data_IF_035766990735
#
_entry.id   IF_035766990735
#
_cell.length_a   1.000
_cell.length_b   1.000
_cell.length_c   1.000
_cell.angle_alpha   90.00
_cell.angle_beta   90.00
_cell.angle_gamma   90.00
#
_symmetry.space_group_name_H-M   'P 1'
#
loop_
_entity.id
_entity.type
_entity.pdbx_description
1 polymer ?
#
# COMPACT_ATOMS: atom_id res chain seq x y z
N UNK A 1 -21.86 7.25 10.34
CA UNK A 1 -21.34 6.81 9.11
C UNK A 1 -21.03 8.60 8.63
N UNK A 2 -20.22 8.86 8.91
CA UNK A 2 -19.37 10.51 8.47
C UNK A 2 -19.54 10.45 6.84
N UNK A 3 -19.80 11.12 6.03
CA UNK A 3 -20.27 11.35 4.55
C UNK A 3 -18.61 11.17 4.07
N UNK A 4 -18.11 10.64 2.87
CA UNK A 4 -17.32 11.24 2.16
C UNK A 4 -17.51 12.58 1.68
N UNK A 5 -16.22 13.66 1.80
CA UNK A 5 -16.87 14.66 0.60
C UNK A 5 -16.79 15.81 1.22
N UNK A 6 -15.41 16.11 2.06
CA UNK A 6 -14.97 17.15 1.93
C UNK A 6 -14.24 17.74 0.84
N UNK A 7 -14.76 18.93 -0.15
CA UNK A 7 -14.01 19.22 -1.12
C UNK A 7 -12.34 19.39 -0.85
N UNK A 8 -11.66 19.84 0.34
CA UNK A 8 -10.69 19.85 0.45
C UNK A 8 -10.25 18.70 0.51
N UNK A 9 -10.85 17.27 0.98
CA UNK A 9 -10.24 16.29 0.73
C UNK A 9 -9.74 15.73 -0.38
N UNK A 10 -10.80 16.03 -1.12
CA UNK A 10 -11.06 15.58 -2.57
C UNK A 10 -9.28 16.30 -2.81
N UNK A 11 -9.88 17.66 -2.75
CA UNK A 11 -8.44 18.56 -3.64
C UNK A 11 -6.92 17.51 -3.00
N UNK A 12 -6.79 17.99 -1.24
CA UNK A 12 -5.81 16.87 -1.21
C UNK A 12 -5.08 15.88 -1.50
N UNK A 13 -6.38 14.65 -2.03
CA UNK A 13 -6.16 13.36 -2.67
C UNK A 13 -5.67 13.32 -4.60
N UNK A 14 -6.26 14.51 -4.94
CA UNK A 14 -6.25 14.57 -6.65
C UNK A 14 -4.16 15.37 -6.45
N UNK A 15 -4.40 16.34 -5.66
CA UNK A 15 -2.82 16.68 -5.47
C UNK A 15 -1.53 16.32 -5.11
N UNK A 16 -2.22 14.88 -4.06
CA UNK A 16 -1.11 13.93 -3.79
C UNK A 16 -0.84 12.82 -5.22
N UNK A 17 -2.08 12.78 -5.73
CA UNK A 17 -1.76 11.84 -6.95
C UNK A 17 -0.91 12.36 -8.11
N UNK A 18 -1.42 13.91 -8.55
CA UNK A 18 -0.58 14.53 -9.45
C UNK A 18 1.17 14.32 -8.92
N UNK A 19 1.34 15.21 -7.79
CA UNK A 19 2.74 15.22 -7.42
C UNK A 19 3.08 13.74 -7.43
N UNK A 20 2.79 12.20 -6.59
CA UNK A 20 3.49 10.99 -6.86
C UNK A 20 3.60 10.29 -8.37
N UNK A 21 2.59 10.61 -9.07
CA UNK A 21 3.12 10.58 -10.72
C UNK A 21 4.34 11.49 -11.13
N UNK A 22 4.02 12.81 -11.14
CA UNK A 22 4.95 13.33 -11.05
C UNK A 22 6.94 13.02 -10.94
N UNK A 23 6.65 12.24 -9.43
CA UNK A 23 7.68 11.39 -9.22
C UNK A 23 7.84 9.80 -9.64
N UNK A 24 7.17 9.57 -10.67
CA UNK A 24 7.29 8.13 -11.66
C UNK A 24 6.44 6.97 -10.86
N UNK A 25 5.47 7.43 -9.58
CA UNK A 25 4.80 6.57 -9.15
C UNK A 25 3.91 6.36 -9.62
N UNK A 26 3.24 5.09 -9.90
CA UNK A 26 1.79 4.37 -10.11
C UNK A 26 0.80 4.71 -9.19
N UNK A 27 -0.16 5.22 -9.72
CA UNK A 27 -1.09 4.85 -8.11
C UNK A 27 -2.87 4.37 -8.86
N UNK A 28 -2.78 3.56 -8.09
CA UNK A 28 -4.60 2.90 -8.45
C UNK A 28 -5.05 3.50 -6.99
N UNK A 29 -6.71 3.43 -7.10
CA UNK A 29 -7.44 3.78 -6.03
C UNK A 29 -8.76 2.57 -6.44
N UNK A 30 -8.53 1.61 -5.01
CA UNK A 30 -9.51 0.60 -5.21
C UNK A 30 -10.46 0.67 -3.70
N UNK A 31 -11.54 -0.05 -3.58
CA UNK A 31 -12.51 -0.16 -2.83
C UNK A 31 -12.15 -0.83 -1.36
N UNK A 32 -11.86 -0.14 -0.42
CA UNK A 32 -11.77 -0.29 0.91
C UNK A 32 -12.01 -2.03 1.47
N UNK A 33 -11.43 -3.28 0.85
CA UNK A 33 -11.55 -4.20 1.35
C UNK A 33 -10.82 -4.67 0.68
N UNK A 34 -10.20 -6.12 1.86
CA UNK A 34 -9.70 -7.28 1.51
C UNK A 34 -9.39 -8.34 0.17
N UNK A 35 -9.93 -8.45 -0.55
CA UNK A 35 -10.45 -8.50 -1.56
C UNK A 35 -9.81 -7.92 -2.56
N UNK A 36 -10.32 -6.52 -2.30
CA UNK A 36 -9.87 -5.32 -3.65
C UNK A 36 -8.33 -5.00 -3.48
N UNK A 37 -7.65 -5.06 -2.29
CA UNK A 37 -6.20 -5.03 -2.05
C UNK A 37 -5.34 -6.44 -2.96
N UNK A 38 -6.25 -7.26 -2.27
CA UNK A 38 -5.20 -8.70 -2.61
C UNK A 38 -5.33 -8.70 -4.42
N UNK A 39 -6.60 -8.48 -5.01
CA UNK A 39 -6.42 -8.52 -6.37
C UNK A 39 -5.63 -7.41 -7.27
N UNK A 40 -5.57 -5.61 -6.43
CA UNK A 40 -4.63 -4.92 -6.82
C UNK A 40 -3.04 -5.64 -6.85
N UNK A 41 -2.79 -6.06 -5.76
CA UNK A 41 -1.30 -6.54 -5.64
C UNK A 41 -0.79 -7.41 -6.62
N UNK A 42 -2.15 -8.64 -6.95
CA UNK A 42 -1.92 -9.50 -7.63
C UNK A 42 -1.57 -9.14 -9.02
N UNK A 43 -2.07 -7.87 -9.54
CA UNK A 43 -1.59 -7.24 -10.94
C UNK A 43 -0.73 -7.30 -11.33
N UNK A 44 -0.18 -6.55 -9.88
CA UNK A 44 1.49 -5.98 -9.89
C UNK A 44 2.82 -6.78 -9.44
N UNK A 45 2.08 -7.36 -8.73
CA UNK A 45 3.66 -8.74 -8.27
C UNK A 45 3.83 -9.91 -8.83
N UNK A 46 4.98 -9.95 -9.22
CA UNK A 46 5.51 -11.41 -10.11
C UNK A 46 6.43 -12.14 -8.53
N UNK A 47 6.15 -13.32 -8.58
CA UNK A 47 7.25 -13.54 -7.24
C UNK A 47 7.04 -13.58 -6.03
N UNK A 48 8.19 -13.46 -5.51
CA UNK A 48 8.29 -13.27 -4.02
C UNK A 48 7.73 -12.04 -3.22
N UNK A 49 7.31 -12.05 -2.50
CA UNK A 49 5.78 -10.76 -1.97
C UNK A 49 6.24 -10.84 -0.53
N UNK A 50 7.22 -10.30 0.20
CA UNK A 50 6.95 -9.52 1.80
C UNK A 50 5.74 -9.02 2.03
N UNK A 51 4.68 -8.85 3.11
CA UNK A 51 3.91 -7.69 4.01
C UNK A 51 4.72 -7.84 5.37
N UNK A 52 4.75 -6.30 5.28
CA UNK A 52 5.40 -5.58 6.50
C UNK A 52 3.89 -6.01 7.89
N UNK A 53 4.79 -5.52 8.99
CA UNK A 53 3.10 -6.15 9.94
C UNK A 53 2.62 -4.24 9.61
N UNK A 54 1.08 -4.59 10.07
CA UNK A 54 0.35 -3.53 10.09
C UNK A 54 -0.01 -2.64 11.46
N UNK A 55 0.15 -1.25 11.62
CA UNK A 55 -0.05 -0.73 13.02
C UNK A 55 -0.73 0.19 12.89
N UNK A 56 -1.51 0.73 11.77
CA UNK A 56 -1.97 1.71 11.78
C UNK A 56 -3.77 0.83 11.21
N UNK A 57 -3.36 0.32 9.88
CA UNK A 57 -4.53 -0.37 8.98
C UNK A 57 -4.84 -1.46 9.85
N UNK A 58 -6.29 -1.59 9.59
CA UNK A 58 -7.09 -2.99 10.50
C UNK A 58 -6.60 -4.51 9.52
N UNK A 59 -6.43 -5.28 10.37
CA UNK A 59 -5.14 -6.62 10.19
C UNK A 59 -6.07 -7.64 8.89
N UNK A 60 -7.27 -7.40 8.99
CA UNK A 60 -8.31 -7.89 8.74
C UNK A 60 -8.33 -7.24 6.98
N UNK A 61 -7.40 -6.16 6.78
CA UNK A 61 -7.99 -5.34 5.43
C UNK A 61 -6.78 -6.53 4.48
N UNK A 62 -5.49 -7.12 5.43
CA UNK A 62 -4.69 -7.76 4.74
C UNK A 62 -4.87 -9.48 4.51
N UNK A 63 -6.01 -9.97 4.97
CA UNK A 63 -6.54 -11.17 5.23
C UNK A 63 -5.93 -12.29 3.49
N UNK A 64 -7.01 -11.04 3.05
CA UNK A 64 -6.54 -11.96 1.46
C UNK A 64 -5.15 -11.89 0.82
N UNK A 65 -4.55 -11.01 0.77
CA UNK A 65 -3.23 -10.37 0.36
C UNK A 65 -2.00 -12.01 0.94
N UNK A 66 -2.55 -12.21 2.20
CA UNK A 66 -1.55 -13.74 2.96
C UNK A 66 -1.69 -14.64 2.48
N UNK A 67 -2.78 -14.90 1.53
CA UNK A 67 -2.84 -16.08 0.89
C UNK A 67 -2.69 -16.08 -0.56
N UNK A 68 -1.93 -14.46 -0.73
CA UNK A 68 -1.26 -15.04 -2.30
C UNK A 68 -0.25 -16.16 -2.60
N UNK A 69 -0.14 -16.90 -3.68
CA UNK A 69 1.19 -17.49 -3.95
C UNK A 69 2.63 -16.78 -4.00
N UNK A 70 3.33 -17.18 -2.95
CA UNK A 70 5.02 -16.42 -3.04
C UNK A 70 5.14 -15.89 -1.62
N UNK A 71 4.26 -15.70 -0.85
CA UNK A 71 4.32 -15.03 0.17
C UNK A 71 5.99 -15.89 0.83
N UNK A 72 6.48 -14.95 1.51
CA UNK A 72 7.71 -15.00 2.35
C UNK A 72 7.82 -14.69 3.84
N UNK A 73 7.38 -15.59 4.23
CA UNK A 73 6.94 -15.40 6.25
C UNK A 73 8.58 -14.93 6.42
N UNK A 74 9.50 -15.55 6.03
CA UNK A 74 10.73 -15.64 6.83
C UNK A 74 10.88 -13.63 6.98
N UNK A 75 11.81 -13.57 7.75
CA UNK A 75 12.25 -11.77 8.06
C UNK A 75 13.43 -12.22 8.04
N UNK A 76 14.55 -12.63 7.81
CA UNK A 76 16.13 -12.90 7.87
C UNK A 76 16.22 -11.77 6.81
N UNK A 77 17.21 -11.30 6.60
CA UNK A 77 17.75 -10.09 5.33
C UNK A 77 18.10 -10.79 3.86
N UNK A 78 18.40 -11.42 3.98
CA UNK A 78 19.07 -12.87 2.43
C UNK A 78 17.25 -12.85 2.35
N UNK A 79 15.77 -13.79 3.04
CA UNK A 79 14.91 -13.74 2.47
C UNK A 79 14.33 -12.11 2.10
N UNK A 80 14.57 -11.56 2.91
CA UNK A 80 13.77 -10.25 2.58
C UNK A 80 14.60 -9.80 0.90
N UNK A 81 15.60 -9.79 0.65
CA UNK A 81 16.43 -9.58 -0.02
C UNK A 81 16.13 -10.43 -1.10
N UNK A 82 15.55 -11.23 -1.06
CA UNK A 82 15.45 -12.17 -2.05
C UNK A 82 13.68 -12.03 -2.82
N UNK A 83 12.95 -10.91 -2.20
CA UNK A 83 11.79 -10.37 -2.80
C UNK A 83 11.71 -9.72 -3.96
N UNK A 84 10.59 -9.71 -4.70
CA UNK A 84 10.64 -8.96 -5.63
C UNK A 84 9.93 -7.86 -5.38
N UNK A 85 8.63 -8.01 -4.41
CA UNK A 85 7.46 -7.12 -3.49
C UNK A 85 7.69 -6.90 -2.44
N UNK A 86 7.88 -5.81 -1.95
CA UNK A 86 7.78 -5.36 -0.57
C UNK A 86 6.21 -4.82 -0.25
N UNK A 87 5.28 -5.37 0.58
CA UNK A 87 4.11 -4.76 0.75
C UNK A 87 4.12 -4.08 2.33
N UNK A 88 3.87 -2.83 2.53
CA UNK A 88 3.85 -1.85 3.67
C UNK A 88 2.63 -0.93 3.22
N UNK A 89 2.23 -0.70 4.90
CA UNK A 89 1.03 0.49 5.17
C UNK A 89 2.04 1.65 5.34
N UNK A 90 1.42 2.96 5.16
CA UNK A 90 1.72 4.40 5.73
C UNK A 90 0.64 5.21 6.72
N UNK A 91 1.44 6.20 7.14
CA UNK A 91 0.84 6.27 8.36
C UNK A 91 0.18 7.71 7.60
N UNK A 92 0.95 8.33 6.74
CA UNK A 92 0.29 9.54 5.72
C UNK A 92 0.73 9.50 4.65
N UNK A 93 0.38 10.58 3.66
CA UNK A 93 0.89 11.39 2.45
C UNK A 93 0.52 12.48 2.28
N UNK A 94 1.59 13.17 1.53
CA UNK A 94 1.98 15.11 1.76
C UNK A 94 1.46 14.93 0.52
N UNK A 95 0.23 15.66 0.23
CA UNK A 95 -0.62 15.97 -1.02
C UNK A 95 0.79 16.70 -1.68
N UNK A 96 1.14 17.98 -1.52
CA UNK A 96 1.95 19.24 -1.84
C UNK A 96 3.50 17.95 -2.91
N UNK A 97 3.76 16.84 -1.94
CA UNK A 97 5.28 16.57 -2.49
C UNK A 97 5.15 14.92 -3.19
N UNK A 98 3.44 14.22 -2.92
CA UNK A 98 3.22 13.07 -3.52
C UNK A 98 4.23 11.55 -2.05
N UNK A 99 4.61 12.74 -1.38
CA UNK A 99 5.56 11.82 -0.39
C UNK A 99 4.87 11.06 0.88
N UNK A 100 4.92 9.57 1.01
CA UNK A 100 4.21 8.46 1.38
C UNK A 100 5.47 8.43 3.04
N UNK A 101 4.74 8.61 4.04
CA UNK A 101 5.22 8.69 5.45
C UNK A 101 5.03 7.30 6.09
N UNK A 102 6.15 6.36 6.31
CA UNK A 102 6.08 4.90 7.13
C UNK A 102 7.38 5.23 8.35
N UNK A 103 6.66 4.37 8.59
CA UNK A 103 7.35 4.24 10.17
C UNK A 103 8.22 3.58 9.88
N UNK A 104 9.56 3.76 10.02
CA UNK A 104 10.91 2.94 10.17
C UNK A 104 11.74 2.54 11.70
N UNK A 105 11.55 1.08 12.12
CA UNK A 105 12.44 0.95 12.91
C UNK A 105 13.80 0.15 12.69
#
# INVERSE_FOLDING_TARGET
MSSISSPVRQDLLLQFEAAARSAAASIERVPYSAESLAAAVKRIATGRIAIAETLDLPPDLFADLRKLPGLVRGRSKEELAACDVGVTEAFAGVARTGSVCVAVD
#
